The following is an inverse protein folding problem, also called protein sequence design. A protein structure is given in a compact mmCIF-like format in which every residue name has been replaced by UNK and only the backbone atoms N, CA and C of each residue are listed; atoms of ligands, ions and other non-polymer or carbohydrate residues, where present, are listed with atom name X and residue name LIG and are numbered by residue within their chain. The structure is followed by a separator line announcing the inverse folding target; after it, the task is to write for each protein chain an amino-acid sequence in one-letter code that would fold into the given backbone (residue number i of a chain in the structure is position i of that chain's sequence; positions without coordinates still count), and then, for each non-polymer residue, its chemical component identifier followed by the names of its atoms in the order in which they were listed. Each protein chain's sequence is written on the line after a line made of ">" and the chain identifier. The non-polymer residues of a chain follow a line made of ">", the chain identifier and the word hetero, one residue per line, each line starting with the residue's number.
data_IF_560569096071
#
_entry.id   IF_560569096071
#
_cell.length_a   1.000
_cell.length_b   1.000
_cell.length_c   1.000
_cell.angle_alpha   90.00
_cell.angle_beta   90.00
_cell.angle_gamma   90.00
#
_symmetry.space_group_name_H-M   'P 1'
#
loop_
_entity.id
_entity.type
_entity.pdbx_description
1 polymer ?
#
# COMPACT_ATOMS: atom_id res chain seq x y z
N UNK A 1 -19.40 -2.64 14.23
CA UNK A 1 -18.69 -3.95 14.87
C UNK A 1 -19.19 -3.81 15.99
N UNK A 2 -19.40 -5.41 16.19
CA UNK A 2 -20.58 -5.75 17.67
C UNK A 2 -19.11 -5.80 19.02
N UNK A 3 -18.39 -6.37 18.36
CA UNK A 3 -17.22 -6.35 19.34
C UNK A 3 -16.32 -4.97 19.88
N UNK A 4 -16.98 -4.29 19.72
CA UNK A 4 -16.38 -2.83 20.35
C UNK A 4 -17.40 -2.02 21.16
N UNK A 5 -16.99 -1.75 22.53
CA UNK A 5 -18.77 -1.45 23.35
C UNK A 5 -18.42 -0.09 23.00
N UNK A 6 -19.71 0.51 23.00
CA UNK A 6 -20.25 1.84 22.68
C UNK A 6 -19.33 3.12 23.03
N UNK A 7 -18.77 2.67 24.31
CA UNK A 7 -18.02 4.44 24.95
C UNK A 7 -16.86 3.76 24.34
N UNK A 8 -15.76 2.78 23.86
CA UNK A 8 -14.50 3.08 23.33
C UNK A 8 -14.83 3.39 21.26
N UNK A 9 -16.44 3.10 21.25
CA UNK A 9 -16.59 3.66 19.87
C UNK A 9 -16.78 4.90 19.98
N UNK A 10 -17.67 5.44 20.59
CA UNK A 10 -17.91 6.89 21.02
C UNK A 10 -16.64 8.14 21.10
N UNK A 11 -15.31 6.99 22.10
CA UNK A 11 -14.06 7.79 22.66
C UNK A 11 -13.47 7.56 21.03
N UNK A 12 -13.21 6.54 20.04
CA UNK A 12 -12.70 6.59 19.13
C UNK A 12 -13.23 7.66 17.93
N UNK A 13 -14.48 7.90 17.84
CA UNK A 13 -15.27 8.94 16.95
C UNK A 13 -15.00 9.94 17.19
N UNK A 14 -14.92 10.60 18.81
CA UNK A 14 -14.10 11.74 19.06
C UNK A 14 -12.89 12.49 18.39
N UNK A 15 -12.16 11.19 18.93
CA UNK A 15 -10.61 11.12 18.31
C UNK A 15 -10.29 11.35 16.84
N UNK A 16 -11.25 10.94 15.96
CA UNK A 16 -11.46 10.99 14.45
C UNK A 16 -11.68 12.35 14.03
N UNK A 17 -12.57 12.83 15.04
CA UNK A 17 -13.46 14.31 14.69
C UNK A 17 -12.19 15.22 14.60
N UNK A 18 -11.58 15.50 15.82
CA UNK A 18 -10.56 15.96 16.09
C UNK A 18 -9.55 16.12 14.96
N UNK A 19 -9.26 14.77 14.31
CA UNK A 19 -8.35 15.22 13.11
C UNK A 19 -8.83 15.92 11.47
N UNK A 20 -7.58 16.68 11.01
CA UNK A 20 -8.52 16.62 9.25
C UNK A 20 -8.22 15.49 8.54
N UNK A 21 -9.09 15.78 7.35
CA UNK A 21 -9.45 15.14 6.25
C UNK A 21 -8.18 14.73 5.93
N UNK A 22 -6.93 15.46 5.61
CA UNK A 22 -5.42 15.19 5.38
C UNK A 22 -5.09 13.89 6.43
N UNK A 23 -5.50 14.66 7.82
CA UNK A 23 -4.45 13.51 8.42
C UNK A 23 -5.44 12.13 8.38
N UNK A 24 -6.71 12.01 8.23
CA UNK A 24 -6.97 10.55 7.94
C UNK A 24 -6.70 9.85 6.71
N UNK A 25 -6.50 10.84 5.98
CA UNK A 25 -5.76 10.08 4.56
C UNK A 25 -4.02 9.68 4.45
N UNK A 26 -3.46 10.59 5.20
CA UNK A 26 -2.05 9.78 5.80
C UNK A 26 -2.11 8.58 6.44
N UNK A 27 -3.09 8.32 7.58
CA UNK A 27 -3.10 7.71 8.61
C UNK A 27 -3.23 6.17 7.63
N UNK A 28 -4.59 6.18 6.57
CA UNK A 28 -4.73 5.15 6.16
C UNK A 28 -3.67 5.14 5.12
N UNK A 29 -3.34 5.66 4.53
CA UNK A 29 -1.83 5.24 3.63
C UNK A 29 -0.64 4.83 4.42
N UNK A 30 -0.28 5.47 5.81
CA UNK A 30 0.65 4.57 6.43
C UNK A 30 0.28 3.41 7.32
N UNK A 31 -1.22 2.96 7.06
CA UNK A 31 -1.43 1.03 7.35
C UNK A 31 -1.89 0.62 6.32
N UNK A 32 -1.67 1.55 5.10
CA UNK A 32 -1.46 0.69 3.63
C UNK A 32 0.36 -0.15 3.42
N UNK A 33 0.39 0.99 3.84
CA UNK A 33 1.94 0.58 3.60
C UNK A 33 3.12 -0.20 4.59
N UNK A 34 2.34 -0.16 5.82
CA UNK A 34 2.70 -0.89 6.81
C UNK A 34 1.90 -2.52 6.30
N UNK A 35 0.91 -2.50 5.76
CA UNK A 35 0.22 -4.11 5.40
C UNK A 35 0.54 -4.80 4.52
N UNK A 36 1.14 -3.55 3.63
CA UNK A 36 2.03 -3.96 2.29
C UNK A 36 3.50 -4.89 2.27
N UNK A 37 3.99 -3.98 3.32
CA UNK A 37 5.34 -4.35 3.49
C UNK A 37 5.41 -5.50 4.72
N UNK A 38 4.50 -5.71 5.95
CA UNK A 38 4.51 -7.37 5.68
C UNK A 38 3.93 -8.48 5.17
N UNK A 39 2.96 -7.88 4.08
CA UNK A 39 2.42 -9.16 3.17
C UNK A 39 3.59 -9.13 2.38
N UNK A 40 4.44 -8.42 2.09
CA UNK A 40 6.20 -8.30 1.10
C UNK A 40 7.05 -9.29 1.90
N UNK A 41 6.84 -9.21 3.11
CA UNK A 41 8.05 -9.89 4.16
C UNK A 41 8.18 -11.39 4.38
N UNK A 42 6.60 -11.62 4.30
CA UNK A 42 6.18 -13.09 4.50
C UNK A 42 6.66 -13.63 3.00
N UNK A 43 5.67 -13.10 1.65
CA UNK A 43 6.61 -13.74 0.85
C UNK A 43 7.71 -13.57 0.15
N UNK A 44 8.98 -12.82 0.51
CA UNK A 44 10.13 -12.82 0.51
C UNK A 44 10.87 -14.24 1.05
N UNK A 45 10.21 -14.65 2.42
CA UNK A 45 10.20 -15.69 3.36
C UNK A 45 9.62 -17.23 2.76
N UNK A 46 8.92 -16.83 2.22
CA UNK A 46 8.30 -18.17 1.17
C UNK A 46 9.08 -18.58 0.10
N UNK A 47 9.51 -17.43 -0.81
CA UNK A 47 9.77 -17.72 -1.75
C UNK A 47 11.15 -17.52 -2.17
N UNK A 48 12.41 -18.27 -1.63
CA UNK A 48 14.15 -17.74 -1.11
C UNK A 48 14.19 -17.27 -2.85
N UNK A 49 14.63 -16.76 -3.35
CA UNK A 49 15.16 -16.18 -4.45
C UNK A 49 14.27 -15.23 -5.72
N UNK A 50 12.99 -15.44 -4.97
CA UNK A 50 11.98 -14.48 -5.52
C UNK A 50 12.79 -13.19 -6.32
N UNK A 51 12.44 -12.36 -7.49
CA UNK A 51 12.53 -11.45 -7.73
C UNK A 51 11.68 -10.09 -7.53
N UNK A 52 12.05 -8.82 -7.27
CA UNK A 52 10.94 -7.56 -7.26
C UNK A 52 9.99 -7.98 -8.08
N UNK A 53 10.17 -8.27 -9.44
CA UNK A 53 9.14 -8.38 -10.34
C UNK A 53 8.22 -9.60 -9.91
N UNK A 54 8.71 -11.18 -9.40
CA UNK A 54 7.80 -12.05 -8.71
C UNK A 54 7.51 -11.98 -7.38
N UNK A 55 7.57 -10.97 -6.51
CA UNK A 55 7.11 -10.55 -5.54
C UNK A 55 6.46 -9.63 -5.70
N UNK A 56 5.62 -8.80 -6.67
CA UNK A 56 4.86 -8.11 -7.35
C UNK A 56 3.49 -8.94 -7.85
N UNK A 57 3.82 -9.55 -8.85
CA UNK A 57 3.03 -10.33 -9.09
C UNK A 57 2.44 -11.60 -8.08
N UNK A 58 3.18 -11.83 -7.02
CA UNK A 58 2.67 -13.06 -5.98
C UNK A 58 1.72 -11.76 -5.07
N UNK A 59 2.43 -10.73 -4.97
CA UNK A 59 1.17 -9.75 -4.21
C UNK A 59 -0.17 -9.57 -4.71
N UNK A 60 0.05 -9.34 -6.01
CA UNK A 60 -1.25 -8.99 -6.86
C UNK A 60 -2.15 -9.75 -6.72
N UNK A 61 -1.73 -11.18 -7.51
CA UNK A 61 -1.83 -13.04 -7.45
C UNK A 61 -2.91 -13.13 -6.05
N UNK A 62 -2.59 -12.99 -4.77
CA UNK A 62 -2.77 -12.83 -3.56
C UNK A 62 -3.89 -11.94 -3.12
N UNK A 63 -3.97 -10.63 -3.59
CA UNK A 63 -4.98 -9.40 -3.29
C UNK A 63 -6.15 -9.57 -4.28
N UNK A 64 -6.26 -10.07 -5.26
CA UNK A 64 -7.28 -10.12 -6.24
C UNK A 64 -7.46 -11.42 -7.42
N UNK A 65 -6.54 -12.35 -7.38
CA UNK A 65 -6.32 -13.40 -7.87
C UNK A 65 -7.64 -14.48 -8.31
N UNK A 66 -8.45 -14.10 -7.09
CA UNK A 66 -9.13 -15.07 -7.18
C UNK A 66 -11.03 -14.35 -7.55
N UNK A 67 -10.71 -12.84 -7.73
CA UNK A 67 -11.39 -11.96 -8.21
C UNK A 67 -11.81 -12.40 -9.68
N UNK A 68 -10.60 -12.48 -10.59
CA UNK A 68 -10.11 -12.77 -11.58
C UNK A 68 -11.09 -14.04 -12.54
N UNK A 69 -11.24 -14.44 -13.87
CA UNK A 69 -11.03 -15.52 -14.48
C UNK A 69 -9.50 -15.85 -14.70
N UNK A 70 -9.51 -16.71 -15.67
CA UNK A 70 -8.00 -17.45 -15.85
C UNK A 70 -7.26 -16.73 -16.72
N UNK A 71 -8.39 -16.06 -17.74
CA UNK A 71 -7.53 -15.03 -19.02
C UNK A 71 -7.28 -13.85 -18.53
N UNK A 72 -7.98 -13.22 -17.76
CA UNK A 72 -7.78 -12.07 -17.26
C UNK A 72 -6.75 -11.83 -16.19
N UNK A 73 -6.35 -12.66 -15.13
CA UNK A 73 -5.61 -13.40 -14.29
C UNK A 73 -4.55 -13.48 -15.00
N UNK A 74 -3.93 -14.34 -16.10
CA UNK A 74 -3.02 -14.37 -17.00
C UNK A 74 -2.39 -13.49 -17.63
N UNK A 75 -2.94 -12.94 -18.02
CA UNK A 75 -3.20 -11.28 -18.54
C UNK A 75 -2.17 -10.32 -17.85
N UNK A 76 -3.07 -9.91 -17.05
CA UNK A 76 -2.49 -9.09 -15.85
C UNK A 76 -1.00 -9.53 -14.97
N UNK A 77 -0.85 -10.66 -14.58
CA UNK A 77 0.51 -11.40 -14.36
C UNK A 77 1.57 -11.33 -15.11
N UNK A 78 1.45 -11.52 -16.52
CA UNK A 78 2.51 -11.22 -17.99
C UNK A 78 2.62 -9.96 -17.60
N UNK A 79 1.82 -8.73 -17.39
CA UNK A 79 2.25 -7.47 -17.81
C UNK A 79 3.05 -6.45 -16.66
N UNK A 80 2.56 -7.10 -15.37
CA UNK A 80 3.13 -6.85 -14.16
C UNK A 80 4.92 -7.28 -14.32
N UNK A 81 5.03 -8.43 -14.47
CA UNK A 81 6.33 -9.18 -15.03
C UNK A 81 6.72 -8.32 -15.93
N UNK A 82 6.66 -7.96 -17.09
CA UNK A 82 7.07 -6.89 -17.95
C UNK A 82 7.06 -5.37 -17.87
N UNK A 83 6.78 -5.05 -16.76
CA UNK A 83 6.96 -3.49 -15.82
C UNK A 83 7.74 -3.49 -14.98
N UNK A 84 8.10 -4.82 -14.91
CA UNK A 84 9.41 -4.83 -13.57
C UNK A 84 10.50 -4.82 -13.42
N UNK A 85 10.86 -5.05 -15.12
CA UNK A 85 11.87 -4.05 -16.04
C UNK A 85 12.15 -2.64 -15.75
N UNK A 86 13.66 -2.31 -15.19
CA UNK A 86 13.64 -0.76 -15.09
C UNK A 86 13.42 -0.10 -16.31
N UNK A 87 12.38 0.56 -16.43
CA UNK A 87 11.46 1.20 -17.04
C UNK A 87 12.13 2.60 -16.62
N UNK A 88 13.40 3.25 -17.49
CA UNK A 88 14.25 4.22 -17.14
C UNK A 88 13.13 5.63 -16.86
N UNK A 89 12.11 5.33 -16.39
CA UNK A 89 11.00 6.77 -16.36
C UNK A 89 10.11 6.64 -15.08
N UNK A 90 10.76 6.89 -14.11
CA UNK A 90 10.05 7.56 -12.95
C UNK A 90 11.05 8.37 -12.00
N UNK A 91 10.94 8.95 -12.80
CA UNK A 91 11.40 11.15 -12.65
C UNK A 91 10.42 11.41 -11.64
N UNK A 92 9.40 10.93 -10.81
CA UNK A 92 8.57 11.53 -9.97
C UNK A 92 9.17 12.34 -8.72
N UNK A 93 9.81 13.08 -8.95
CA UNK A 93 10.16 13.88 -8.47
C UNK A 93 10.17 14.41 -6.95
N UNK A 94 10.26 13.49 -5.66
CA UNK A 94 10.21 13.86 -4.77
C UNK A 94 10.82 15.67 -4.85
N UNK A 95 9.64 16.78 -4.98
CA UNK A 95 10.53 18.06 -4.73
C UNK A 95 10.60 18.38 -3.08
N UNK A 96 11.77 18.53 -2.68
CA UNK A 96 11.92 18.77 -1.44
C UNK A 96 11.04 20.02 -0.73
N UNK A 97 9.72 20.02 -0.37
CA UNK A 97 9.49 20.68 0.83
C UNK A 97 10.48 20.94 1.73
N UNK A 98 11.38 21.78 1.99
CA UNK A 98 12.41 21.92 3.42
C UNK A 98 13.11 23.18 2.70
N UNK A 99 13.46 24.16 3.52
CA UNK A 99 13.67 25.44 3.97
C UNK A 99 12.77 26.95 2.36
N UNK A 100 12.16 27.60 3.12
CA UNK A 100 12.79 28.27 3.56
C UNK A 100 11.61 29.37 4.24
N UNK A 101 11.24 29.57 5.51
CA UNK A 101 10.06 30.76 5.81
C UNK A 101 10.71 30.97 7.55
N UNK A 102 11.61 31.73 7.08
CA UNK A 102 12.40 32.21 8.46
C UNK A 102 12.18 34.17 8.03
N UNK A 103 11.40 34.56 8.85
CA UNK A 103 10.97 35.85 9.08
C UNK A 103 10.60 35.78 10.75
N UNK A 104 10.88 36.98 11.48
CA UNK A 104 10.83 38.35 10.71
C UNK A 104 11.80 39.19 10.80
#
# INVERSE_FOLDING_TARGET
>A
MTDTPPDVQARFDELMRQRSGSERVRMMSEMFDLAKALALSNLRSTHPGATEADLRVLLFDRLYGDELDMAERSHILTRLRAHAEPSTTSAFRRTDRRSNSRSP
#
